data_IF_609332445395
#
_entry.id   IF_609332445395
#
_cell.length_a   1.000
_cell.length_b   1.000
_cell.length_c   1.000
_cell.angle_alpha   90.00
_cell.angle_beta   90.00
_cell.angle_gamma   90.00
#
_symmetry.space_group_name_H-M   'P 1'
#
loop_
_entity.id
_entity.type
_entity.pdbx_description
1 polymer ?
#
# COMPACT_ATOMS: atom_id res chain seq x y z
N UNK A 1 16.46 -27.99 -33.72
CA UNK A 1 18.00 -27.86 -33.22
C UNK A 1 18.95 -28.39 -33.75
N UNK A 2 19.72 -27.36 -34.55
CA UNK A 2 20.89 -27.44 -34.49
C UNK A 2 21.80 -27.23 -33.57
N UNK A 3 22.90 -28.15 -33.44
CA UNK A 3 23.92 -28.22 -32.60
C UNK A 3 24.69 -27.07 -32.60
N UNK A 4 25.12 -25.94 -31.92
CA UNK A 4 25.88 -24.99 -31.69
C UNK A 4 25.08 -23.45 -31.97
N UNK A 5 24.12 -23.56 -32.18
CA UNK A 5 23.36 -21.92 -32.34
C UNK A 5 21.85 -22.22 -31.30
N UNK A 6 22.27 -23.30 -31.01
CA UNK A 6 21.00 -22.80 -29.67
C UNK A 6 21.52 -22.94 -28.19
N UNK A 7 21.06 -22.21 -27.24
CA UNK A 7 21.18 -22.21 -26.33
C UNK A 7 20.65 -23.79 -25.24
N UNK A 8 21.10 -23.82 -24.30
CA UNK A 8 21.20 -25.62 -23.67
C UNK A 8 19.67 -24.89 -22.77
N UNK A 9 18.77 -25.53 -23.35
CA UNK A 9 17.41 -25.88 -22.29
C UNK A 9 17.78 -27.30 -21.17
N UNK A 10 17.25 -26.89 -19.84
CA UNK A 10 17.33 -27.79 -18.84
C UNK A 10 16.08 -27.67 -18.31
N UNK A 11 15.74 -28.71 -17.64
CA UNK A 11 14.29 -29.29 -17.05
C UNK A 11 14.22 -28.41 -16.02
N UNK A 12 12.95 -27.49 -15.59
CA UNK A 12 12.79 -26.26 -15.00
C UNK A 12 11.38 -26.69 -14.26
N UNK A 13 11.47 -26.70 -13.13
CA UNK A 13 10.07 -26.56 -12.02
C UNK A 13 9.80 -24.89 -11.79
N UNK A 14 8.74 -24.61 -11.84
CA UNK A 14 8.25 -22.97 -12.12
C UNK A 14 7.41 -23.10 -10.55
N UNK A 15 7.74 -22.91 -9.41
CA UNK A 15 7.06 -22.88 -8.59
C UNK A 15 6.20 -21.36 -8.07
N UNK A 16 5.21 -21.29 -7.79
CA UNK A 16 4.39 -20.27 -7.69
C UNK A 16 4.40 -20.20 -5.96
N UNK A 17 4.93 -18.75 -5.72
CA UNK A 17 4.99 -18.42 -4.26
C UNK A 17 3.58 -18.17 -3.50
N UNK A 18 2.17 -17.93 -4.05
CA UNK A 18 1.33 -17.49 -3.90
C UNK A 18 0.00 -18.33 -3.74
N UNK A 19 0.38 -19.46 -4.63
CA UNK A 19 -0.76 -20.58 -4.80
C UNK A 19 -0.35 -22.02 -4.70
N UNK A 20 1.59 -21.95 -4.59
CA UNK A 20 2.26 -23.13 -4.29
C UNK A 20 1.74 -24.39 -5.80
N UNK A 21 1.38 -23.43 -6.38
CA UNK A 21 1.35 -24.40 -7.86
C UNK A 21 2.76 -24.99 -8.64
N UNK A 22 3.18 -25.88 -9.14
CA UNK A 22 4.52 -26.24 -9.48
C UNK A 22 4.19 -26.49 -11.13
N UNK A 23 4.75 -25.87 -11.92
CA UNK A 23 4.82 -26.05 -13.68
C UNK A 23 5.77 -26.69 -14.07
N UNK A 24 6.12 -27.72 -14.66
CA UNK A 24 6.99 -28.58 -15.27
C UNK A 24 7.12 -27.85 -16.72
N UNK A 25 8.40 -27.24 -17.10
CA UNK A 25 8.46 -26.53 -18.12
C UNK A 25 10.21 -26.84 -18.60
N UNK A 26 10.85 -26.79 -19.92
CA UNK A 26 12.31 -27.04 -20.40
C UNK A 26 12.71 -25.34 -20.37
N UNK A 27 13.66 -24.73 -20.08
CA UNK A 27 13.68 -23.40 -20.01
C UNK A 27 15.18 -23.40 -20.05
N UNK A 28 15.60 -22.13 -19.70
CA UNK A 28 17.25 -21.74 -20.20
C UNK A 28 17.83 -20.71 -19.07
N UNK A 29 17.01 -21.06 -18.00
CA UNK A 29 17.07 -20.02 -16.88
C UNK A 29 17.76 -20.83 -15.86
N UNK A 30 19.13 -20.28 -15.15
CA UNK A 30 19.51 -20.97 -14.37
C UNK A 30 18.79 -20.33 -12.70
N UNK A 31 18.57 -21.57 -12.04
CA UNK A 31 18.43 -21.34 -10.98
C UNK A 31 19.30 -22.06 -9.59
N UNK A 32 19.52 -21.74 -8.52
CA UNK A 32 20.66 -22.17 -7.39
C UNK A 32 19.93 -23.87 -6.81
N UNK A 33 18.81 -23.30 -6.34
CA UNK A 33 17.40 -24.72 -6.29
C UNK A 33 17.82 -25.44 -7.01
N UNK A 34 17.88 -27.08 -6.88
CA UNK A 34 17.81 -28.36 -7.51
C UNK A 34 16.44 -28.72 -6.44
N UNK A 35 15.74 -29.69 -6.98
CA UNK A 35 14.70 -30.94 -7.23
C UNK A 35 14.44 -31.80 -7.29
N UNK A 36 14.94 -33.18 -7.05
CA UNK A 36 14.71 -34.19 -7.72
C UNK A 36 13.11 -34.74 -7.39
N UNK A 37 12.64 -35.10 -8.40
CA UNK A 37 10.79 -35.55 -8.74
C UNK A 37 10.94 -36.25 -9.81
N UNK A 38 11.21 -37.58 -9.76
CA UNK A 38 10.92 -38.82 -10.35
C UNK A 38 12.10 -39.63 -10.99
N UNK A 39 13.27 -39.44 -10.19
CA UNK A 39 14.51 -39.48 -10.48
C UNK A 39 15.19 -38.45 -11.65
N UNK A 40 14.73 -37.30 -11.78
CA UNK A 40 15.10 -36.45 -12.86
C UNK A 40 15.32 -35.14 -12.04
N UNK A 41 16.68 -34.74 -12.19
CA UNK A 41 17.04 -33.21 -11.55
C UNK A 41 16.16 -32.31 -12.08
N UNK A 42 15.68 -31.30 -11.81
CA UNK A 42 14.74 -29.85 -12.08
C UNK A 42 15.62 -28.73 -11.13
N UNK A 43 15.34 -27.73 -11.86
CA UNK A 43 15.76 -26.14 -11.94
C UNK A 43 14.88 -25.81 -11.04
N UNK A 44 14.53 -25.60 -9.79
CA UNK A 44 13.29 -24.63 -9.49
C UNK A 44 13.86 -23.09 -9.15
N UNK A 45 12.66 -22.48 -9.89
CA UNK A 45 12.07 -21.43 -10.18
C UNK A 45 11.20 -20.46 -9.22
N UNK A 46 11.18 -19.85 -8.34
CA UNK A 46 10.10 -19.50 -7.47
C UNK A 46 8.84 -17.92 -8.26
N UNK A 47 8.22 -18.50 -8.44
CA UNK A 47 7.41 -16.88 -9.37
C UNK A 47 6.16 -16.60 -8.41
N UNK A 48 6.49 -15.24 -8.60
CA UNK A 48 5.35 -14.37 -8.10
C UNK A 48 3.83 -14.41 -8.10
N UNK A 49 3.64 -14.59 -9.35
CA UNK A 49 2.60 -14.83 -9.97
C UNK A 49 2.30 -15.61 -11.46
N UNK A 50 1.59 -16.58 -11.09
CA UNK A 50 1.15 -17.27 -12.42
C UNK A 50 -0.06 -17.47 -12.81
N UNK A 51 -0.78 -18.04 -13.84
CA UNK A 51 -1.74 -18.18 -14.40
C UNK A 51 -2.85 -18.96 -13.37
N UNK A 52 -2.38 -19.45 -11.97
CA UNK A 52 -3.17 -19.73 -10.70
C UNK A 52 -3.95 -19.02 -9.57
N UNK A 53 -2.61 -17.71 -9.63
CA UNK A 53 -2.71 -16.69 -8.90
C UNK A 53 -3.38 -15.41 -9.53
N UNK A 54 -3.07 -15.30 -10.96
CA UNK A 54 -3.61 -13.91 -11.27
C UNK A 54 -5.27 -14.05 -11.72
N UNK A 55 -5.59 -12.81 -10.43
CA UNK A 55 -7.61 -12.46 -10.98
C UNK A 55 -8.02 -12.47 -11.89
N UNK A 56 -6.89 -12.23 -13.41
CA UNK A 56 -7.86 -12.24 -14.50
C UNK A 56 -7.82 -13.78 -14.84
N UNK A 57 -6.91 -14.71 -14.71
CA UNK A 57 -7.19 -16.18 -15.09
C UNK A 57 -8.25 -17.01 -14.20
N UNK A 58 -8.35 -16.65 -13.06
CA UNK A 58 -8.74 -17.50 -12.06
C UNK A 58 -10.50 -17.09 -12.07
N UNK A 59 -11.05 -15.59 -12.72
CA UNK A 59 -12.39 -15.39 -12.73
C UNK A 59 -12.78 -14.58 -11.42
N UNK A 60 -11.97 -14.60 -10.15
CA UNK A 60 -12.28 -14.08 -8.97
C UNK A 60 -11.65 -13.13 -8.92
N UNK A 61 -12.13 -11.94 -8.65
CA UNK A 61 -11.91 -10.36 -8.32
C UNK A 61 -11.69 -10.24 -6.64
N UNK A 62 -10.49 -10.60 -6.93
CA UNK A 62 -10.15 -10.20 -4.95
C UNK A 62 -10.86 -8.68 -5.08
N UNK A 63 -12.32 -8.68 -4.15
CA UNK A 63 -12.82 -7.43 -4.18
C UNK A 63 -11.68 -7.04 -2.76
N UNK A 64 -10.90 -6.06 -3.56
CA UNK A 64 -10.51 -5.17 -2.28
C UNK A 64 -11.56 -3.80 -2.24
N UNK A 65 -12.63 -4.17 -1.66
CA UNK A 65 -12.97 -3.21 -0.33
C UNK A 65 -13.58 -1.86 -0.93
N UNK A 66 -14.68 -2.00 -1.44
CA UNK A 66 -15.47 -0.53 -1.62
C UNK A 66 -15.89 0.13 -0.62
N UNK A 67 -15.96 -0.74 0.40
CA UNK A 67 -17.00 -1.03 1.42
C UNK A 67 -16.62 0.52 2.70
N UNK A 68 -15.56 0.41 2.50
CA UNK A 68 -14.93 1.93 3.78
C UNK A 68 -14.66 2.87 3.15
N UNK A 69 -15.10 3.08 2.05
CA UNK A 69 -14.51 4.35 1.60
C UNK A 69 -15.79 5.69 2.25
N UNK A 70 -17.07 5.29 2.06
CA UNK A 70 -17.87 6.34 3.16
C UNK A 70 -17.65 6.59 4.96
N UNK A 71 -17.27 5.22 4.94
CA UNK A 71 -16.78 5.17 6.30
C UNK A 71 -15.64 6.26 6.35
N UNK A 72 -14.71 6.21 5.65
CA UNK A 72 -13.32 6.89 5.60
C UNK A 72 -13.82 8.02 5.20
N UNK A 73 -14.49 8.77 4.72
CA UNK A 73 -15.42 10.02 4.11
C UNK A 73 -16.05 10.71 5.40
N UNK A 74 -16.60 10.13 6.16
CA UNK A 74 -17.21 10.10 7.51
C UNK A 74 -16.22 10.54 8.55
N UNK A 75 -15.28 9.89 8.74
CA UNK A 75 -14.00 9.91 9.75
C UNK A 75 -13.21 11.39 9.06
N UNK A 76 -13.25 11.04 7.73
CA UNK A 76 -11.99 12.50 7.52
C UNK A 76 -13.05 14.09 7.91
N UNK A 77 -14.43 13.74 7.37
CA UNK A 77 -15.16 15.05 7.99
C UNK A 77 -15.43 15.52 9.33
N UNK A 78 -15.57 14.26 10.36
CA UNK A 78 -15.41 14.20 11.09
C UNK A 78 -14.09 15.75 12.39
N UNK A 79 -12.67 14.48 11.80
CA UNK A 79 -11.86 15.33 11.96
C UNK A 79 -11.46 16.56 11.55
N UNK A 80 -11.66 17.04 10.49
CA UNK A 80 -11.97 18.38 9.65
C UNK A 80 -12.42 19.35 10.92
N UNK A 81 -14.26 18.55 10.98
CA UNK A 81 -14.99 19.35 11.87
C UNK A 81 -14.25 20.26 13.26
N UNK A 82 -13.65 19.12 14.15
CA UNK A 82 -13.00 18.93 15.41
C UNK A 82 -11.97 19.97 15.16
N UNK A 83 -11.04 19.80 13.68
CA UNK A 83 -10.12 20.90 13.71
C UNK A 83 -10.26 22.03 13.48
N UNK A 84 -11.51 22.62 12.47
CA UNK A 84 -12.10 23.97 12.57
C UNK A 84 -12.10 24.33 13.88
N UNK A 85 -13.42 23.75 14.91
CA UNK A 85 -14.27 23.76 15.95
C UNK A 85 -12.37 24.26 16.95
N UNK A 86 -11.74 23.72 17.51
CA UNK A 86 -10.40 24.19 17.71
C UNK A 86 -9.59 25.43 17.34
N UNK A 87 -9.51 25.38 16.07
CA UNK A 87 -9.48 26.73 15.27
C UNK A 87 -10.22 27.71 15.54
N UNK A 88 -11.36 27.91 15.49
CA UNK A 88 -12.25 29.05 16.27
C UNK A 88 -12.41 29.18 17.39
N UNK A 89 -12.02 28.00 18.10
CA UNK A 89 -12.10 28.29 19.72
C UNK A 89 -10.41 28.78 19.95
N UNK A 90 -9.70 28.80 19.07
CA UNK A 90 -7.68 29.74 19.48
C UNK A 90 -8.18 31.19 18.99
N UNK A 91 -8.40 31.17 17.67
CA UNK A 91 -8.90 32.85 17.06
C UNK A 91 -9.39 33.32 18.19
N UNK A 92 -10.83 33.10 18.72
CA UNK A 92 -11.84 33.63 19.85
C UNK A 92 -10.63 34.12 21.08
N UNK A 93 -10.37 33.21 21.24
CA UNK A 93 -8.98 33.02 22.90
C UNK A 93 -8.29 34.37 21.62
N UNK A 94 -7.66 34.03 21.34
CA UNK A 94 -6.80 35.20 20.34
C UNK A 94 -7.22 36.73 20.73
N UNK A 95 -8.60 37.02 19.81
CA UNK A 95 -9.88 37.96 19.53
C UNK A 95 -9.83 38.38 21.44
N UNK A 96 -10.27 37.59 22.21
CA UNK A 96 -10.42 38.56 23.91
C UNK A 96 -9.33 38.47 24.62
N UNK A 97 -8.07 38.15 23.73
CA UNK A 97 -7.25 38.43 24.80
C UNK A 97 -6.30 39.53 24.04
N UNK A 98 -6.87 40.25 22.81
CA UNK A 98 -6.23 41.53 22.41
C UNK A 98 -7.60 42.71 22.97
N UNK A 99 -8.56 41.84 23.07
CA UNK A 99 -9.71 42.97 23.90
C UNK A 99 -9.04 43.45 25.26
N UNK A 100 -8.91 42.48 25.90
CA UNK A 100 -8.53 42.59 27.13
C UNK A 100 -6.95 44.04 27.48
N UNK A 101 -6.03 43.68 26.34
CA UNK A 101 -5.03 44.55 26.58
C UNK A 101 -5.91 45.37 26.20
N UNK A 102 -6.37 45.97 25.06
CA UNK A 102 -6.90 47.42 24.91
C UNK A 102 -7.66 47.95 25.72
N UNK A 103 -8.29 47.60 26.66
CA UNK A 103 -9.58 47.70 27.45
C UNK A 103 -8.22 48.58 28.89
N UNK A 104 -7.20 47.63 28.79
CA UNK A 104 -6.51 48.51 30.15
C UNK A 104 -5.44 49.37 29.68
N UNK A 105 -5.45 49.33 28.46
CA UNK A 105 -4.33 50.88 28.30
C UNK A 105 -5.54 52.33 28.06
N UNK A 106 -6.69 51.87 27.88
CA UNK A 106 -7.71 52.65 27.76
C UNK A 106 -7.86 53.20 29.17
N UNK A 107 -8.13 51.95 30.27
CA UNK A 107 -8.52 52.93 31.70
C UNK A 107 -6.95 53.59 32.04
N UNK A 108 -5.87 53.21 32.18
CA UNK A 108 -4.62 53.91 32.31
C UNK A 108 -4.79 55.34 31.81
N UNK A 109 -5.00 55.34 30.71
CA UNK A 109 -5.32 57.06 29.72
C UNK A 109 -6.13 58.06 30.40
N UNK A 110 -7.09 57.83 31.17
CA UNK A 110 -8.55 58.55 31.40
C UNK A 110 -7.85 58.87 33.31
N UNK A 111 -7.17 58.30 33.72
CA UNK A 111 -6.84 58.73 35.28
C UNK A 111 -5.37 59.80 35.19
N UNK A 112 -5.07 60.36 33.84
CA UNK A 112 -4.00 61.51 33.98
C UNK A 112 -4.22 62.50 32.95
N UNK A 113 -5.94 62.82 33.35
CA UNK A 113 -6.24 63.94 32.54
C UNK A 113 -7.13 64.98 33.64
#
# INVERSE_FOLDING_TARGET
>A
MKKEIHPTSKPTIFVDTSCGAEFFANSTVKSNETRTVDGIEYQVFNVEISSASHPFYTGKQILVDTARRVEKFHEKTAKTKIASETRKGKKVKKAKAKVSADKKEKTAKKVKK
#
